data_IF_800059015506
#
_entry.id   IF_800059015506
#
_cell.length_a   1.000
_cell.length_b   1.000
_cell.length_c   1.000
_cell.angle_alpha   90.00
_cell.angle_beta   90.00
_cell.angle_gamma   90.00
#
_symmetry.space_group_name_H-M   'P 1'
#
loop_
_entity.id
_entity.type
_entity.pdbx_description
1 polymer ?
#
# COMPACT_ATOMS: atom_id res chain seq x y z
N UNK A 1 -38.63 -7.68 -36.56
CA UNK A 1 -37.85 -7.41 -37.55
C UNK A 1 -36.20 -6.30 -37.31
N UNK A 2 -34.82 -7.33 -37.77
CA UNK A 2 -35.40 -8.50 -38.59
C UNK A 2 -33.63 -8.80 -37.97
N UNK A 3 -33.45 -9.66 -37.46
CA UNK A 3 -31.62 -10.52 -37.64
C UNK A 3 -31.32 -10.77 -38.99
N UNK A 4 -29.75 -10.29 -38.49
CA UNK A 4 -29.02 -10.59 -39.57
C UNK A 4 -28.01 -11.32 -38.68
N UNK A 5 -28.18 -12.84 -39.02
CA UNK A 5 -26.81 -13.72 -39.18
C UNK A 5 -25.76 -13.35 -39.99
N UNK A 6 -24.45 -12.96 -39.37
CA UNK A 6 -23.32 -12.98 -40.09
C UNK A 6 -22.55 -14.72 -40.50
N UNK A 7 -22.56 -15.24 -42.01
CA UNK A 7 -22.02 -16.77 -41.95
C UNK A 7 -20.63 -16.57 -41.72
N UNK A 8 -19.91 -17.98 -40.72
CA UNK A 8 -19.03 -18.40 -41.06
C UNK A 8 -18.55 -18.96 -42.58
N UNK A 9 -17.38 -18.53 -42.95
CA UNK A 9 -16.53 -18.66 -43.84
C UNK A 9 -14.96 -19.62 -43.82
N UNK A 10 -15.28 -20.96 -43.68
CA UNK A 10 -14.23 -21.78 -44.51
C UNK A 10 -13.01 -21.36 -44.96
N UNK A 11 -12.35 -21.93 -44.31
CA UNK A 11 -11.35 -22.36 -44.65
C UNK A 11 -10.46 -22.39 -45.87
N UNK A 12 -9.66 -21.40 -45.92
CA UNK A 12 -8.88 -22.10 -47.86
C UNK A 12 -7.18 -22.07 -47.16
N UNK A 13 -6.65 -23.39 -47.25
CA UNK A 13 -5.67 -23.95 -47.63
C UNK A 13 -5.14 -23.87 -49.42
N UNK A 14 -4.59 -23.32 -49.47
CA UNK A 14 -4.26 -23.55 -50.94
C UNK A 14 -2.31 -23.44 -50.83
N UNK A 15 -2.12 -24.40 -51.21
CA UNK A 15 -0.92 -24.77 -51.71
C UNK A 15 -0.17 -23.49 -52.55
N UNK A 16 1.11 -23.39 -51.91
CA UNK A 16 2.48 -22.81 -52.83
C UNK A 16 3.35 -23.15 -52.33
N UNK A 17 3.39 -24.31 -53.63
CA UNK A 17 4.96 -24.98 -53.74
C UNK A 17 5.71 -23.83 -53.83
N UNK A 18 7.06 -24.00 -53.59
CA UNK A 18 8.13 -23.01 -54.36
C UNK A 18 8.54 -21.86 -54.28
N UNK A 19 9.09 -21.56 -52.68
CA UNK A 19 9.80 -20.13 -52.71
C UNK A 19 10.36 -20.77 -51.19
N UNK A 20 12.31 -21.20 -51.39
CA UNK A 20 13.01 -20.93 -50.92
C UNK A 20 13.29 -19.70 -50.15
N UNK A 21 12.60 -19.21 -49.19
CA UNK A 21 13.34 -17.88 -48.70
C UNK A 21 13.55 -18.11 -47.02
N UNK A 22 15.26 -17.73 -47.37
CA UNK A 22 15.69 -16.97 -46.24
C UNK A 22 15.03 -17.05 -44.69
N UNK A 23 15.14 -18.07 -44.01
CA UNK A 23 14.39 -18.33 -42.96
C UNK A 23 15.07 -18.32 -41.64
N UNK A 24 16.12 -16.95 -41.92
CA UNK A 24 16.84 -16.88 -40.58
C UNK A 24 16.86 -15.74 -39.69
N UNK A 25 16.38 -14.80 -39.94
CA UNK A 25 15.95 -13.27 -39.39
C UNK A 25 14.52 -13.20 -38.67
N UNK A 26 13.42 -14.21 -39.00
CA UNK A 26 12.47 -13.99 -38.10
C UNK A 26 12.26 -14.97 -36.50
N UNK A 27 12.94 -15.58 -36.46
CA UNK A 27 12.93 -16.83 -35.14
C UNK A 27 13.52 -15.37 -33.96
N UNK A 28 14.28 -14.48 -34.39
CA UNK A 28 15.39 -13.52 -33.10
C UNK A 28 14.41 -12.60 -32.54
N UNK A 29 13.74 -12.66 -33.41
CA UNK A 29 12.74 -11.16 -32.87
C UNK A 29 11.78 -11.45 -32.21
N UNK A 30 11.16 -12.93 -32.37
CA UNK A 30 9.73 -13.43 -31.62
C UNK A 30 10.38 -13.87 -29.99
N UNK A 31 11.76 -14.65 -30.32
CA UNK A 31 12.46 -15.01 -29.09
C UNK A 31 12.81 -13.56 -28.10
N UNK A 32 13.51 -12.64 -28.59
CA UNK A 32 13.85 -11.39 -28.00
C UNK A 32 12.56 -11.05 -27.15
N UNK A 33 11.43 -10.50 -28.15
CA UNK A 33 10.36 -10.29 -27.50
C UNK A 33 9.73 -11.02 -26.17
N UNK A 34 9.69 -12.56 -26.78
CA UNK A 34 9.05 -13.07 -25.80
C UNK A 34 9.87 -13.42 -24.07
N UNK A 35 11.30 -13.38 -24.10
CA UNK A 35 12.28 -12.95 -23.48
C UNK A 35 12.13 -11.25 -22.49
N UNK A 36 11.75 -10.74 -23.07
CA UNK A 36 11.68 -9.19 -23.12
C UNK A 36 9.94 -9.27 -21.88
N UNK A 37 8.98 -10.01 -22.41
CA UNK A 37 7.68 -10.23 -21.89
C UNK A 37 7.46 -11.01 -20.68
N UNK A 38 8.64 -12.17 -20.69
CA UNK A 38 9.03 -12.70 -19.23
C UNK A 38 9.98 -12.13 -18.19
N UNK A 39 11.09 -11.40 -18.85
CA UNK A 39 11.48 -10.11 -17.80
C UNK A 39 10.70 -9.58 -17.15
N UNK A 40 10.01 -8.82 -17.71
CA UNK A 40 8.91 -7.49 -17.03
C UNK A 40 7.97 -8.47 -16.19
N UNK A 41 7.58 -9.68 -16.15
CA UNK A 41 6.94 -10.58 -14.89
C UNK A 41 7.97 -11.19 -13.90
N UNK A 42 9.53 -10.70 -14.18
CA UNK A 42 9.98 -11.49 -12.72
C UNK A 42 9.89 -10.45 -11.95
N UNK A 43 10.35 -9.28 -12.00
CA UNK A 43 10.11 -7.74 -11.07
C UNK A 43 8.76 -7.48 -10.85
N UNK A 44 7.67 -8.07 -11.06
CA UNK A 44 6.62 -8.13 -10.20
C UNK A 44 6.42 -8.67 -8.90
N UNK A 45 5.97 -7.86 -7.57
CA UNK A 45 5.44 -8.09 -6.56
C UNK A 45 4.28 -8.00 -6.18
N UNK A 46 3.39 -8.93 -6.18
CA UNK A 46 1.87 -9.57 -5.93
C UNK A 46 1.44 -9.41 -4.21
N UNK A 47 0.66 -7.60 -4.11
CA UNK A 47 -0.02 -7.68 -2.97
C UNK A 47 -0.88 -7.97 -2.31
N UNK A 48 -1.82 -8.00 -3.65
CA UNK A 48 -3.45 -8.44 -3.62
C UNK A 48 -3.41 -8.67 -4.79
N UNK A 49 -4.74 -9.43 -5.46
CA UNK A 49 -5.32 -9.81 -6.53
C UNK A 49 -5.50 -8.68 -7.56
N UNK A 50 -5.56 -7.41 -7.06
CA UNK A 50 -5.63 -6.39 -7.80
C UNK A 50 -4.12 -5.31 -7.90
N UNK A 51 -3.45 -5.20 -6.57
CA UNK A 51 -2.42 -4.30 -6.60
C UNK A 51 -0.97 -5.49 -6.76
N UNK A 52 -0.40 -4.29 -7.77
CA UNK A 52 1.16 -4.79 -8.14
C UNK A 52 2.51 -4.07 -7.92
N UNK A 53 3.07 -4.22 -7.32
CA UNK A 53 3.97 -3.28 -7.29
C UNK A 53 5.72 -3.99 -7.75
N UNK A 54 6.33 -2.63 -8.91
CA UNK A 54 7.58 -3.37 -9.53
C UNK A 54 8.75 -3.25 -8.49
N UNK A 55 9.65 -4.35 -8.70
CA UNK A 55 11.15 -4.27 -8.04
C UNK A 55 11.79 -3.26 -8.00
N UNK A 56 11.36 -2.68 -9.17
CA UNK A 56 12.09 -1.05 -9.64
C UNK A 56 12.10 -0.33 -8.80
N UNK A 57 10.73 0.29 -8.16
CA UNK A 57 10.17 0.97 -7.39
C UNK A 57 10.79 0.71 -5.80
N UNK A 58 11.80 -0.16 -5.33
CA UNK A 58 12.61 -0.74 -4.54
C UNK A 58 13.79 -0.80 -4.48
N UNK A 59 14.14 0.66 -3.66
CA UNK A 59 16.03 0.77 -3.48
C UNK A 59 16.35 0.31 -1.97
N UNK A 60 16.89 -1.18 -1.92
CA UNK A 60 17.92 -1.14 -1.27
C UNK A 60 18.99 -0.68 -0.62
N UNK A 61 19.45 -0.13 0.32
CA UNK A 61 20.61 0.41 0.89
C UNK A 61 20.51 -0.95 2.71
N UNK A 62 22.17 -0.90 2.45
CA UNK A 62 22.62 -1.80 3.87
C UNK A 62 23.26 -0.98 5.01
N UNK A 63 23.07 -0.60 5.87
CA UNK A 63 23.37 0.10 6.99
C UNK A 63 23.95 -0.78 8.15
N UNK A 64 24.49 0.26 8.65
CA UNK A 64 25.12 -1.02 9.90
C UNK A 64 23.83 -0.30 11.46
N UNK A 65 23.40 -1.96 11.60
CA UNK A 65 22.77 -1.57 12.71
C UNK A 65 23.21 -0.72 14.26
N UNK A 66 22.36 0.03 14.97
CA UNK A 66 22.67 0.66 16.03
C UNK A 66 21.86 0.02 16.78
N UNK A 67 22.35 -0.06 18.17
CA UNK A 67 22.11 -0.67 18.77
C UNK A 67 23.21 -1.15 20.10
N UNK A 68 22.99 -1.70 21.69
CA UNK A 68 23.55 -2.22 22.72
C UNK A 68 23.88 -3.36 21.98
N UNK A 69 24.92 -3.88 20.96
CA UNK A 69 25.89 -5.42 20.80
C UNK A 69 26.92 -5.47 21.22
N UNK A 70 27.40 -6.31 21.10
CA UNK A 70 29.06 -7.05 20.69
C UNK A 70 29.71 -6.34 18.99
N UNK A 71 31.07 -7.17 19.76
CA UNK A 71 31.75 -6.15 18.24
C UNK A 71 31.75 -6.74 17.37
N UNK A 72 30.44 -7.47 16.64
CA UNK A 72 30.29 -8.27 15.22
C UNK A 72 29.07 -6.97 15.09
N UNK A 73 27.86 -6.40 15.95
CA UNK A 73 27.26 -5.60 15.37
C UNK A 73 27.92 -3.86 14.66
N UNK A 74 28.69 -3.89 15.26
CA UNK A 74 29.47 -2.25 14.98
C UNK A 74 30.44 -3.02 13.49
N UNK A 75 30.94 -4.41 13.17
CA UNK A 75 31.78 -4.57 12.18
C UNK A 75 30.82 -4.90 10.86
N UNK A 76 29.49 -5.24 11.22
CA UNK A 76 28.83 -5.99 9.60
C UNK A 76 27.46 -5.15 9.31
N UNK A 77 27.14 -4.57 8.50
CA UNK A 77 26.23 -4.00 7.85
C UNK A 77 25.08 -4.97 7.80
N UNK A 78 24.29 -5.53 8.73
CA UNK A 78 23.28 -6.59 8.88
C UNK A 78 21.64 -5.93 8.45
N UNK A 79 21.86 -4.35 8.56
CA UNK A 79 20.70 -3.81 8.79
C UNK A 79 20.15 -3.53 7.47
N UNK A 80 18.84 -3.54 6.86
CA UNK A 80 18.57 -3.06 5.66
C UNK A 80 17.75 -2.13 5.75
N UNK A 81 18.05 -0.70 4.51
CA UNK A 81 17.07 0.21 4.77
C UNK A 81 16.33 -0.22 3.32
N UNK A 82 14.99 -0.02 3.45
CA UNK A 82 14.24 -0.61 2.16
C UNK A 82 13.39 1.41 2.20
N UNK A 83 13.73 1.32 0.85
CA UNK A 83 13.01 2.84 0.04
C UNK A 83 12.40 2.33 -0.96
N UNK A 84 11.07 2.81 -0.63
CA UNK A 84 9.72 2.61 -1.57
C UNK A 84 9.32 3.72 -2.28
N UNK A 85 9.64 3.75 -3.57
CA UNK A 85 9.14 5.02 -4.23
C UNK A 85 7.59 5.04 -4.69
N UNK A 86 6.61 5.58 -3.71
CA UNK A 86 5.29 5.23 -4.10
C UNK A 86 4.98 6.31 -5.05
N UNK A 87 5.46 7.18 -5.40
CA UNK A 87 4.80 8.33 -6.09
C UNK A 87 5.63 7.78 -8.08
N UNK A 88 5.99 6.77 -7.63
CA UNK A 88 6.04 5.77 -9.39
C UNK A 88 6.02 4.57 -9.64
N UNK A 89 5.32 3.72 -8.38
CA UNK A 89 4.38 2.70 -8.39
C UNK A 89 3.09 2.90 -8.92
N UNK A 90 2.71 3.13 -9.86
CA UNK A 90 1.69 3.68 -10.22
C UNK A 90 -0.06 3.09 -9.40
N UNK A 91 0.39 3.50 -8.26
CA UNK A 91 -1.01 2.67 -7.04
C UNK A 91 -1.82 4.19 -7.38
N UNK A 92 -2.63 3.33 -7.26
CA UNK A 92 -4.15 4.58 -6.60
C UNK A 92 -3.68 5.67 -5.89
N UNK A 93 -4.58 6.71 -6.42
CA UNK A 93 -4.34 8.21 -5.25
C UNK A 93 -4.48 7.87 -4.12
N UNK A 94 -5.67 7.25 -3.89
CA UNK A 94 -6.74 7.01 -3.17
C UNK A 94 -5.62 6.09 -1.40
N UNK A 95 -5.21 4.93 -2.82
CA UNK A 95 -4.39 4.33 -1.86
C UNK A 95 -3.04 4.88 -1.45
N UNK A 96 -2.42 5.85 -2.13
CA UNK A 96 -1.18 6.61 -1.37
C UNK A 96 -1.49 7.28 -0.52
N UNK A 97 -2.94 8.34 -0.78
CA UNK A 97 -3.19 8.84 0.59
C UNK A 97 -3.63 7.95 2.11
N UNK A 98 -3.61 7.18 1.89
CA UNK A 98 -3.68 6.34 3.17
C UNK A 98 -2.76 5.41 2.93
N UNK A 99 -2.19 5.24 2.62
CA UNK A 99 -0.53 4.46 2.71
C UNK A 99 0.51 5.17 3.65
N UNK A 100 0.39 6.43 2.97
CA UNK A 100 1.01 8.02 3.96
C UNK A 100 0.70 7.97 4.82
N UNK A 101 -0.99 8.14 5.29
CA UNK A 101 -1.17 8.35 6.67
C UNK A 101 -1.18 7.07 7.63
N UNK A 102 -0.91 5.91 6.68
CA UNK A 102 -0.40 4.50 8.16
C UNK A 102 1.16 4.58 7.88
N UNK A 103 2.12 5.21 7.27
CA UNK A 103 3.19 5.34 6.98
C UNK A 103 4.01 6.22 8.52
N UNK A 104 3.10 7.05 8.34
CA UNK A 104 3.54 8.14 9.28
C UNK A 104 4.99 8.43 9.24
N UNK A 105 5.60 8.60 10.14
CA UNK A 105 6.93 9.20 9.90
C UNK A 105 8.04 8.49 9.00
N UNK A 106 7.95 7.25 8.98
CA UNK A 106 8.55 6.23 7.99
C UNK A 106 8.12 7.12 6.56
N UNK A 107 7.36 8.15 5.80
CA UNK A 107 7.10 8.74 4.95
C UNK A 107 7.93 10.05 5.14
N UNK A 108 8.55 9.85 3.99
CA UNK A 108 9.48 11.12 3.31
C UNK A 108 8.59 12.34 2.37
N UNK A 109 9.13 13.34 3.12
CA UNK A 109 8.93 14.39 2.26
C UNK A 109 8.46 14.30 0.48
N UNK A 110 9.56 13.94 -0.09
CA UNK A 110 9.23 13.60 -1.56
C UNK A 110 8.80 12.07 -2.03
N UNK A 111 7.16 11.88 -0.92
CA UNK A 111 6.79 10.62 -1.37
C UNK A 111 7.15 9.64 -1.16
N UNK A 112 8.18 8.92 -0.97
CA UNK A 112 8.63 8.38 -0.46
C UNK A 112 8.57 7.07 0.50
N UNK A 113 8.42 5.92 0.95
CA UNK A 113 8.53 5.35 2.71
C UNK A 113 9.67 4.37 2.63
N UNK A 114 10.40 4.78 3.90
CA UNK A 114 11.64 4.04 4.08
C UNK A 114 11.43 3.05 5.38
N UNK A 115 11.51 2.01 5.04
CA UNK A 115 11.35 0.99 6.08
C UNK A 115 12.55 0.44 6.77
N UNK A 116 12.89 0.48 8.08
CA UNK A 116 14.32 0.23 8.29
C UNK A 116 13.90 -1.60 9.01
N UNK A 117 14.46 -2.41 8.36
CA UNK A 117 15.00 -3.55 9.29
C UNK A 117 16.19 -4.31 9.74
N UNK A 118 16.23 -4.36 10.80
CA UNK A 118 17.58 -4.89 11.86
C UNK A 118 17.22 -6.12 12.87
N UNK A 119 16.53 -6.63 12.94
CA UNK A 119 15.77 -7.86 13.83
C UNK A 119 16.32 -9.05 13.47
N UNK A 120 16.39 -9.32 12.45
CA UNK A 120 17.40 -11.06 12.52
C UNK A 120 19.21 -10.25 11.91
N UNK A 121 19.82 -11.30 12.62
CA UNK A 121 21.40 -11.36 12.50
C UNK A 121 21.33 -11.37 11.13
N UNK A 122 21.24 -12.04 9.93
CA UNK A 122 21.30 -12.43 8.59
C UNK A 122 20.62 -11.40 7.64
N UNK A 123 21.54 -10.66 7.09
CA UNK A 123 21.08 -9.41 5.82
C UNK A 123 19.77 -9.98 4.87
N UNK A 124 19.94 -11.27 4.14
CA UNK A 124 18.83 -11.48 4.01
C UNK A 124 17.20 -11.57 4.38
N UNK A 125 17.51 -12.10 5.99
CA UNK A 125 16.13 -12.26 6.77
C UNK A 125 15.88 -10.93 7.07
N UNK A 126 16.81 -9.95 6.89
CA UNK A 126 16.10 -8.67 6.82
C UNK A 126 15.56 -7.64 5.95
N UNK A 127 15.97 -8.38 4.97
CA UNK A 127 15.51 -7.79 3.95
C UNK A 127 13.94 -8.49 3.13
N UNK A 128 14.07 -9.62 3.44
CA UNK A 128 12.73 -10.32 3.82
C UNK A 128 11.83 -9.66 4.39
N UNK A 129 11.91 -9.32 5.62
CA UNK A 129 11.00 -8.57 6.65
C UNK A 129 10.97 -7.10 6.15
N UNK A 130 12.00 -6.58 5.89
CA UNK A 130 11.86 -5.27 4.96
C UNK A 130 10.56 -5.75 4.47
N UNK A 131 10.56 -6.31 3.28
CA UNK A 131 9.69 -6.45 1.84
C UNK A 131 8.37 -6.86 2.65
N UNK A 132 8.41 -7.75 3.31
CA UNK A 132 7.19 -8.04 4.19
C UNK A 132 6.06 -7.16 5.00
N UNK A 133 6.97 -6.15 5.39
CA UNK A 133 6.46 -4.87 6.32
C UNK A 133 6.27 -4.06 5.41
N UNK A 134 6.41 -4.17 3.99
CA UNK A 134 6.45 -2.75 3.24
C UNK A 134 4.69 -3.54 2.57
N UNK A 135 4.34 -4.85 2.10
CA UNK A 135 3.68 -5.40 1.44
C UNK A 135 2.75 -5.75 2.63
N UNK A 136 2.95 -5.58 3.98
CA UNK A 136 1.52 -5.96 4.71
C UNK A 136 1.35 -4.19 5.22
N UNK A 137 2.26 -3.07 5.02
CA UNK A 137 1.60 -1.52 4.77
C UNK A 137 0.48 -1.23 3.85
N UNK A 138 1.17 -1.78 2.45
CA UNK A 138 0.39 -1.12 1.55
C UNK A 138 -0.92 -2.60 1.65
N UNK A 139 -1.30 -3.81 1.71
CA UNK A 139 -2.13 -4.73 2.06
C UNK A 139 -3.19 -3.47 2.99
N UNK A 140 -2.69 -3.04 3.92
CA UNK A 140 -3.71 -2.29 4.69
C UNK A 140 -4.27 -0.69 4.15
N UNK A 141 -3.00 -0.42 3.35
CA UNK A 141 -3.73 0.64 3.05
C UNK A 141 -4.50 0.33 1.90
N UNK A 142 -4.68 -0.79 1.49
CA UNK A 142 -5.65 -1.12 0.30
C UNK A 142 -6.83 -1.65 0.60
N UNK A 143 -7.69 -2.03 1.83
CA UNK A 143 -8.66 -1.70 2.63
C UNK A 143 -9.26 -0.98 2.63
N UNK A 144 -10.29 -0.73 2.16
CA UNK A 144 -11.48 0.43 2.23
C UNK A 144 -12.11 0.83 3.88
N UNK A 145 -11.87 2.38 4.15
CA UNK A 145 -11.82 2.58 5.55
C UNK A 145 -13.29 2.21 5.77
N UNK A 146 -13.45 2.10 7.40
CA UNK A 146 -14.81 1.59 7.84
C UNK A 146 -15.89 2.54 7.34
N UNK A 147 -16.87 1.96 7.29
CA UNK A 147 -17.99 3.24 7.32
C UNK A 147 -18.43 3.99 8.58
N UNK A 148 -18.54 5.55 8.44
CA UNK A 148 -18.99 6.64 9.61
C UNK A 148 -19.86 5.82 10.31
N UNK A 149 -19.45 5.88 11.72
CA UNK A 149 -20.10 5.40 12.67
C UNK A 149 -21.60 6.55 12.95
N UNK A 150 -22.68 6.06 12.62
CA UNK A 150 -23.58 6.47 12.97
C UNK A 150 -23.64 7.27 14.80
N UNK A 151 -23.74 8.27 14.73
CA UNK A 151 -24.32 9.52 15.93
C UNK A 151 -25.49 8.46 16.94
N UNK A 152 -25.50 8.33 18.14
CA UNK A 152 -26.00 7.76 19.27
C UNK A 152 -26.00 8.40 19.70
N UNK A 153 -27.65 8.35 20.22
CA UNK A 153 -28.58 9.01 21.21
C UNK A 153 -27.53 9.12 22.37
N UNK A 154 -27.89 10.44 23.42
CA UNK A 154 -26.83 10.42 24.63
C UNK A 154 -28.12 9.03 25.44
N UNK A 155 -27.22 8.82 26.75
CA UNK A 155 -28.02 7.20 27.26
C UNK A 155 -28.67 8.09 28.47
N UNK A 156 -30.06 7.59 28.74
CA UNK A 156 -30.88 8.30 29.90
C UNK A 156 -29.91 8.95 31.27
N UNK A 157 -29.30 7.82 31.40
CA UNK A 157 -28.47 8.13 32.82
C UNK A 157 -27.63 9.62 32.59
N UNK A 158 -26.87 9.94 31.48
CA UNK A 158 -26.26 11.04 30.85
C UNK A 158 -26.80 11.69 30.38
N UNK A 159 -28.31 11.87 30.46
CA UNK A 159 -29.15 12.52 30.15
C UNK A 159 -29.53 13.85 31.57
N UNK A 160 -29.89 12.82 32.25
CA UNK A 160 -30.42 12.94 33.61
C UNK A 160 -29.24 13.33 34.93
N UNK A 161 -27.84 12.76 34.30
CA UNK A 161 -26.88 13.93 35.19
C UNK A 161 -26.50 15.14 34.74
N UNK A 162 -26.51 15.44 33.03
CA UNK A 162 -26.64 16.84 32.85
C UNK A 162 -28.04 17.81 33.30
N UNK A 163 -28.96 17.31 33.44
CA UNK A 163 -29.78 17.69 34.47
C UNK A 163 -29.97 18.16 35.31
N UNK A 164 -29.47 16.93 36.48
CA UNK A 164 -29.30 17.45 37.74
C UNK A 164 -27.91 18.39 38.07
N UNK A 165 -26.94 18.34 37.16
CA UNK A 165 -26.08 19.43 37.18
C UNK A 165 -26.46 20.58 36.70
N UNK A 166 -26.92 20.81 35.89
CA UNK A 166 -27.83 22.07 35.54
C UNK A 166 -29.18 22.64 36.82
N UNK A 167 -29.75 22.07 37.18
CA UNK A 167 -30.22 22.25 38.43
C UNK A 167 -29.84 22.68 39.04
N UNK A 168 -28.82 22.04 39.75
CA UNK A 168 -27.70 22.62 40.87
C UNK A 168 -27.48 24.13 40.63
N UNK A 169 -26.64 24.32 39.36
CA UNK A 169 -26.05 25.30 38.99
C UNK A 169 -26.83 26.57 39.45
N UNK A 170 -28.58 26.46 38.31
CA UNK A 170 -29.41 27.22 38.83
C UNK A 170 -29.68 27.80 40.13
N UNK A 171 -30.02 26.68 40.83
CA UNK A 171 -30.31 26.79 42.96
C UNK A 171 -28.96 28.18 43.17
N UNK A 172 -27.97 27.51 42.63
CA UNK A 172 -26.36 28.13 42.93
C UNK A 172 -26.72 29.62 42.94
N UNK A 173 -27.39 29.82 41.50
CA UNK A 173 -27.28 31.06 40.97
C UNK A 173 -28.39 32.16 41.52
N UNK A 174 -29.54 31.35 41.82
CA UNK A 174 -30.71 32.34 42.86
C UNK A 174 -29.89 32.68 43.70
N UNK A 175 -29.61 31.71 44.59
CA UNK A 175 -29.05 32.16 45.64
C UNK A 175 -28.03 33.67 45.84
N UNK A 176 -27.68 33.50 44.70
CA UNK A 176 -26.71 34.55 44.27
C UNK A 176 -27.10 36.59 44.13
N UNK A 177 -28.53 36.18 44.38
CA UNK A 177 -29.64 37.37 44.07
C UNK A 177 -29.21 38.39 45.46
N UNK A 178 -29.39 39.88 45.16
CA UNK A 178 -29.52 40.90 46.20
C UNK A 178 -29.78 40.39 47.42
N UNK A 179 -29.16 40.38 48.27
CA UNK A 179 -29.76 40.14 49.87
C UNK A 179 -30.53 41.83 49.65
N UNK A 180 -31.96 41.84 50.03
CA UNK A 180 -32.44 43.04 50.26
C UNK A 180 -32.15 43.00 52.17
N UNK A 181 -31.77 44.28 52.42
CA UNK A 181 -31.98 44.96 53.35
C UNK A 181 -32.91 45.38 54.04
N UNK A 182 -33.88 45.10 54.73
CA UNK A 182 -35.04 45.85 55.31
C UNK A 182 -34.15 46.87 56.77
#
# INVERSE_FOLDING_TARGET
MTCLRMPLSQNRFALLRGMRVQGFLLSNRSEACMRSLMEENRNIIRITNRLTIREDDLEESFIRASGPGGQNVNKVSTAVQLRFHAARSGLPEDILTRLFKLAGQKGTKDGDILIEANRFRTQERNREDARERLIALIAKAAEPPPPPRKKTRPTKGSVERRLKAKSGRADIKKGRGKVSFD
#
